data_IF_336868173678
#
_entry.id   IF_336868173678
#
_cell.length_a   1.000
_cell.length_b   1.000
_cell.length_c   1.000
_cell.angle_alpha   90.00
_cell.angle_beta   90.00
_cell.angle_gamma   90.00
#
_symmetry.space_group_name_H-M   'P 1'
#
loop_
_entity.id
_entity.type
_entity.pdbx_description
1 polymer ?
#
# COMPACT_ATOMS: atom_id res chain seq x y z
N UNK A 1 -12.13 23.61 20.62
CA UNK A 1 -10.35 23.06 20.10
C UNK A 1 -9.95 22.14 20.62
N UNK A 2 -10.21 20.88 19.82
CA UNK A 2 -9.85 19.56 19.89
C UNK A 2 -8.48 19.58 19.55
N UNK A 3 -7.98 19.13 20.68
CA UNK A 3 -6.89 18.54 20.53
C UNK A 3 -6.57 17.22 19.55
N UNK A 4 -6.11 17.53 18.18
CA UNK A 4 -5.84 16.01 17.33
C UNK A 4 -4.71 15.27 18.16
N UNK A 5 -5.49 13.51 18.11
CA UNK A 5 -5.20 12.97 19.17
C UNK A 5 -3.30 12.12 18.10
N UNK A 6 -2.09 12.92 18.67
CA UNK A 6 -1.00 12.62 17.70
C UNK A 6 -1.12 11.33 17.78
N UNK A 7 -0.94 10.52 16.15
CA UNK A 7 -1.03 8.81 16.42
C UNK A 7 0.67 8.30 16.67
N UNK A 8 0.61 7.33 17.49
CA UNK A 8 2.20 7.44 18.02
C UNK A 8 2.83 6.73 16.49
N UNK A 9 4.27 7.63 16.73
CA UNK A 9 5.18 7.78 15.56
C UNK A 9 5.95 6.43 16.30
N UNK A 10 5.80 5.12 16.01
CA UNK A 10 6.41 4.07 16.27
C UNK A 10 7.68 4.39 17.10
N UNK A 11 7.50 2.93 17.53
CA UNK A 11 8.79 3.32 18.71
C UNK A 11 10.75 3.33 17.89
N UNK A 12 11.58 4.68 18.46
CA UNK A 12 12.32 4.44 17.71
C UNK A 12 13.53 3.78 18.54
N UNK A 13 13.88 3.01 17.76
CA UNK A 13 14.85 1.69 18.37
C UNK A 13 15.95 2.15 17.50
N UNK A 14 17.39 2.40 18.62
CA UNK A 14 18.89 3.00 18.32
C UNK A 14 19.35 1.74 17.88
N UNK A 15 20.36 1.18 16.57
CA UNK A 15 21.29 0.39 17.42
C UNK A 15 22.73 0.76 16.59
N UNK A 16 23.95 0.58 17.12
CA UNK A 16 25.16 0.63 16.30
C UNK A 16 25.64 -0.46 15.13
N UNK A 17 25.99 -0.43 14.03
CA UNK A 17 26.12 -1.20 12.82
C UNK A 17 27.49 -1.58 12.59
N UNK A 18 28.62 -2.64 12.43
CA UNK A 18 29.84 -2.02 11.86
C UNK A 18 29.35 -1.96 10.56
N UNK A 19 30.02 -1.12 10.30
CA UNK A 19 30.54 -1.23 8.49
C UNK A 19 31.65 -2.33 8.61
N UNK A 20 31.60 -2.87 7.40
CA UNK A 20 32.66 -3.61 6.82
C UNK A 20 33.86 -3.10 5.99
N UNK A 21 35.14 -3.77 5.63
CA UNK A 21 35.86 -2.75 4.75
C UNK A 21 35.50 -2.26 3.43
N UNK A 22 34.55 -3.46 3.32
CA UNK A 22 33.61 -2.94 1.61
C UNK A 22 32.85 -2.10 2.11
N UNK A 23 32.17 -1.55 2.77
CA UNK A 23 31.50 -0.35 2.88
C UNK A 23 29.96 -0.92 3.17
N UNK A 24 30.25 -2.57 3.24
CA UNK A 24 28.74 -3.04 3.72
C UNK A 24 28.45 -3.05 4.99
N UNK A 25 27.56 -3.17 5.18
CA UNK A 25 26.58 -3.26 6.47
C UNK A 25 25.05 -4.05 6.36
N UNK A 26 25.62 -5.16 7.84
CA UNK A 26 23.92 -6.23 7.79
C UNK A 26 22.66 -5.39 8.18
N UNK A 27 22.21 -5.13 7.74
CA UNK A 27 20.64 -4.34 8.46
C UNK A 27 20.09 -6.15 9.34
N UNK A 28 19.65 -5.67 10.43
CA UNK A 28 19.12 -6.83 11.35
C UNK A 28 17.70 -7.58 11.08
N UNK A 29 17.80 -8.76 11.69
CA UNK A 29 16.71 -9.30 10.65
C UNK A 29 15.19 -8.80 11.20
N UNK A 30 15.35 -8.15 12.37
CA UNK A 30 14.06 -7.27 12.80
C UNK A 30 13.12 -6.21 12.16
N UNK A 31 14.47 -5.43 11.55
CA UNK A 31 14.25 -4.17 10.93
C UNK A 31 14.18 -4.76 9.35
N UNK A 32 14.79 -5.93 8.71
CA UNK A 32 14.48 -6.66 7.55
C UNK A 32 12.68 -6.89 7.68
N UNK A 33 12.70 -7.60 8.25
CA UNK A 33 11.05 -8.15 8.35
C UNK A 33 10.23 -6.82 8.38
N UNK A 34 10.28 -6.25 9.26
CA UNK A 34 9.02 -5.09 10.04
C UNK A 34 9.10 -4.50 8.78
N UNK A 35 10.31 -4.11 7.48
CA UNK A 35 10.38 -2.97 6.41
C UNK A 35 10.28 -3.78 5.12
N UNK A 36 10.02 -4.78 5.04
CA UNK A 36 9.75 -6.25 4.23
C UNK A 36 11.06 -6.05 3.32
N UNK A 37 12.10 -5.48 3.79
CA UNK A 37 13.35 -5.95 2.88
C UNK A 37 13.91 -7.34 2.79
N UNK A 38 13.50 -8.36 2.93
CA UNK A 38 13.22 -10.04 3.10
C UNK A 38 12.77 -10.20 2.20
N UNK A 39 11.85 -9.70 1.22
CA UNK A 39 10.86 -9.78 -0.14
C UNK A 39 11.98 -9.62 -1.29
N UNK A 40 11.86 -10.35 -2.19
CA UNK A 40 12.70 -10.67 -3.63
C UNK A 40 12.26 -9.40 -4.47
N UNK A 41 13.27 -8.63 -4.81
CA UNK A 41 13.52 -7.33 -5.98
C UNK A 41 12.78 -6.11 -5.14
N UNK A 42 13.01 -5.96 -3.95
CA UNK A 42 13.17 -4.58 -2.80
C UNK A 42 14.85 -3.90 -3.00
N UNK A 43 14.35 -2.48 -3.28
CA UNK A 43 15.27 -2.07 -3.72
C UNK A 43 15.60 -1.00 -2.33
N UNK A 44 16.45 -0.14 -1.87
CA UNK A 44 16.50 0.87 -0.63
C UNK A 44 17.18 2.05 -1.40
N UNK A 45 16.30 3.35 -1.60
CA UNK A 45 16.72 4.10 -1.40
C UNK A 45 17.68 4.65 -0.71
N UNK A 46 18.79 5.04 -1.02
CA UNK A 46 19.66 6.29 0.12
C UNK A 46 19.98 7.25 -0.03
N UNK A 47 19.69 8.04 0.99
CA UNK A 47 19.62 9.94 0.98
C UNK A 47 20.57 9.96 1.50
N UNK A 48 21.41 10.67 1.41
CA UNK A 48 22.49 11.37 2.30
C UNK A 48 22.58 12.61 2.53
N UNK A 49 22.45 13.38 3.90
CA UNK A 49 22.49 14.58 4.21
C UNK A 49 23.25 14.85 5.65
N UNK A 50 23.94 15.99 5.52
CA UNK A 50 24.95 16.28 6.70
C UNK A 50 24.50 15.68 8.15
N UNK A 51 25.22 14.77 8.78
CA UNK A 51 24.52 13.94 9.73
C UNK A 51 24.06 12.58 9.84
N UNK A 52 22.94 12.33 8.68
CA UNK A 52 22.00 11.60 8.41
C UNK A 52 22.12 10.94 7.47
N UNK A 53 22.22 9.61 7.15
CA UNK A 53 21.78 8.57 6.09
C UNK A 53 20.34 7.80 6.31
N UNK A 54 19.53 8.23 5.47
CA UNK A 54 18.35 7.54 5.47
C UNK A 54 18.11 6.39 4.33
N UNK A 55 17.41 5.51 4.88
CA UNK A 55 17.20 4.07 3.89
C UNK A 55 16.20 4.00 4.00
N UNK A 56 15.18 4.25 2.65
CA UNK A 56 13.94 3.97 2.11
C UNK A 56 13.70 3.03 1.38
N UNK A 57 12.85 1.47 1.89
CA UNK A 57 12.75 0.52 1.11
C UNK A 57 11.94 1.06 0.20
N UNK A 58 12.25 0.21 -1.61
CA UNK A 58 11.04 0.23 -2.30
C UNK A 58 11.34 -0.81 -3.09
N UNK A 59 9.89 -1.18 -3.78
CA UNK A 59 9.17 -2.21 -4.04
C UNK A 59 9.63 -2.02 -5.81
N UNK A 60 10.09 -2.59 -6.81
CA UNK A 60 10.29 -2.20 -7.87
C UNK A 60 8.74 -3.05 -8.30
N UNK A 61 8.18 -2.46 -9.17
CA UNK A 61 6.47 -3.32 -9.94
C UNK A 61 7.03 -2.87 -11.15
N UNK A 62 6.85 -4.37 -11.98
CA UNK A 62 7.27 -4.69 -13.02
C UNK A 62 6.17 -3.25 -14.27
N UNK A 63 6.83 -3.29 -14.98
CA UNK A 63 6.86 -2.22 -16.15
C UNK A 63 5.28 -2.20 -16.59
N UNK A 64 4.63 -3.73 -16.77
CA UNK A 64 3.19 -4.02 -17.44
C UNK A 64 2.19 -3.98 -16.54
N UNK A 65 2.72 -3.75 -15.42
CA UNK A 65 1.74 -3.23 -13.88
C UNK A 65 1.58 -2.62 -13.55
N UNK A 66 2.71 -1.76 -13.57
CA UNK A 66 2.71 -0.18 -12.95
C UNK A 66 1.10 0.77 -13.54
N UNK A 67 0.62 0.82 -14.64
CA UNK A 67 -0.56 1.39 -14.76
C UNK A 67 -1.70 1.21 -13.25
N UNK A 68 -1.45 0.03 -13.03
CA UNK A 68 -1.98 -0.58 -12.07
C UNK A 68 -2.17 0.66 -10.68
N UNK A 69 -1.00 1.64 -10.17
CA UNK A 69 -0.56 1.85 -9.49
C UNK A 69 -0.44 3.88 -9.82
N UNK A 70 -1.16 4.03 -11.07
CA UNK A 70 -0.94 5.49 -11.12
C UNK A 70 -2.25 6.06 -10.34
N UNK A 71 -2.37 7.38 -10.01
CA UNK A 71 -2.89 7.88 -9.25
C UNK A 71 -4.64 7.42 -9.64
N UNK A 72 -4.74 7.84 -10.80
CA UNK A 72 -6.33 7.28 -11.02
C UNK A 72 -7.02 6.69 -11.05
N UNK A 73 -5.67 5.29 -11.10
CA UNK A 73 -6.69 3.82 -10.79
C UNK A 73 -6.41 3.23 -9.25
N UNK A 74 -5.66 3.87 -8.08
CA UNK A 74 -6.01 4.34 -6.97
C UNK A 74 -6.71 4.85 -6.07
N UNK A 75 -7.12 5.93 -6.95
CA UNK A 75 -8.09 6.78 -6.46
C UNK A 75 -9.79 5.71 -6.63
N UNK A 76 -9.86 5.18 -7.77
CA UNK A 76 -10.85 4.63 -7.90
C UNK A 76 -11.30 3.36 -7.59
N UNK A 77 -9.52 2.53 -6.67
CA UNK A 77 -9.76 1.24 -5.80
C UNK A 77 -10.21 2.24 -4.40
N UNK A 78 -10.03 2.98 -3.87
CA UNK A 78 -10.12 4.03 -2.67
C UNK A 78 -11.89 4.24 -2.48
N UNK A 79 -12.09 4.69 -3.73
CA UNK A 79 -13.80 4.93 -3.33
C UNK A 79 -14.80 3.57 -3.41
N UNK A 80 -14.01 2.36 -3.97
CA UNK A 80 -14.88 1.03 -4.03
C UNK A 80 -14.73 0.73 -2.46
N UNK A 81 -13.15 0.69 -1.57
CA UNK A 81 -13.37 0.58 -0.55
C UNK A 81 -14.12 1.06 0.38
N UNK A 82 -14.31 2.70 0.46
CA UNK A 82 -15.32 3.27 0.83
C UNK A 82 -17.03 2.48 0.50
N UNK A 83 -16.98 2.34 -0.57
CA UNK A 83 -18.26 1.84 -0.87
C UNK A 83 -18.75 0.49 0.21
N UNK A 84 -17.57 -0.50 -0.11
CA UNK A 84 -17.46 -2.06 0.60
C UNK A 84 -17.53 -1.54 1.91
N UNK A 85 -16.95 -0.78 2.59
CA UNK A 85 -16.86 -0.34 4.27
C UNK A 85 -18.29 0.56 4.53
N UNK A 86 -18.86 0.79 3.67
CA UNK A 86 -20.46 1.54 3.95
C UNK A 86 -21.05 0.44 3.73
N UNK A 87 -21.23 -0.73 3.08
CA UNK A 87 -21.69 -2.06 2.73
C UNK A 87 -22.88 -1.59 1.75
N UNK A 88 -22.60 -0.28 0.88
CA UNK A 88 -23.23 -0.27 -0.35
C UNK A 88 -22.57 -1.13 -1.80
N UNK A 89 -23.31 -2.28 -1.70
CA UNK A 89 -22.43 -3.84 -2.15
C UNK A 89 -24.03 -3.86 -2.51
N UNK A 90 -24.35 -4.43 -3.84
CA UNK A 90 -25.31 -5.65 -4.03
C UNK A 90 -24.76 -7.22 -4.20
N UNK A 91 -25.38 -7.91 -2.90
CA UNK A 91 -24.97 -8.73 -2.91
C UNK A 91 -26.28 -10.20 -3.29
N UNK A 92 -25.66 -10.59 -4.59
CA UNK A 92 -26.49 -12.23 -4.94
C UNK A 92 -26.44 -13.28 -4.19
N UNK A 93 -27.60 -13.90 -3.87
CA UNK A 93 -27.35 -15.06 -3.18
C UNK A 93 -26.92 -16.46 -3.99
N UNK A 94 -27.26 -16.47 -5.37
CA UNK A 94 -27.30 -17.34 -6.15
C UNK A 94 -27.37 -16.55 -7.91
N UNK A 95 -27.51 -17.61 -8.80
CA UNK A 95 -26.70 -17.33 -9.96
C UNK A 95 -28.45 -16.30 -10.73
N UNK A 96 -29.57 -17.08 -10.43
CA UNK A 96 -30.73 -16.41 -10.49
C UNK A 96 -31.36 -14.72 -10.20
N UNK A 97 -30.65 -14.32 -8.78
CA UNK A 97 -30.57 -13.33 -7.66
C UNK A 97 -29.36 -12.23 -8.93
N UNK A 98 -28.47 -12.95 -9.25
CA UNK A 98 -27.08 -11.88 -9.69
C UNK A 98 -27.33 -11.57 -11.17
N UNK A 99 -28.29 -12.65 -12.01
CA UNK A 99 -29.01 -11.69 -13.72
C UNK A 99 -30.17 -11.02 -13.91
N UNK A 100 -30.91 -11.06 -11.92
CA UNK A 100 -32.15 -10.41 -12.27
C UNK A 100 -31.68 -8.79 -11.78
N UNK A 101 -30.37 -8.94 -11.08
CA UNK A 101 -29.74 -7.79 -10.71
C UNK A 101 -28.80 -7.16 -11.77
N UNK A 102 -28.50 -7.79 -12.61
CA UNK A 102 -27.77 -7.33 -13.45
C UNK A 102 -28.95 -6.54 -14.67
N UNK A 103 -30.19 -7.28 -14.96
CA UNK A 103 -31.46 -6.84 -15.63
C UNK A 103 -31.94 -5.39 -14.85
N UNK A 104 -31.54 -5.38 -13.79
CA UNK A 104 -32.15 -3.67 -13.03
C UNK A 104 -31.29 -2.67 -13.45
N UNK A 105 -29.80 -2.92 -13.02
CA UNK A 105 -29.36 -2.36 -13.77
C UNK A 105 -29.01 -1.70 -15.30
N UNK A 106 -29.15 -2.64 -16.32
CA UNK A 106 -29.04 -2.78 -17.17
C UNK A 106 -30.10 -1.77 -17.95
N UNK A 107 -31.19 -2.35 -17.39
CA UNK A 107 -32.96 -1.28 -17.99
C UNK A 107 -32.28 0.37 -17.21
N UNK A 108 -31.96 0.65 -15.84
CA UNK A 108 -31.77 1.67 -15.39
C UNK A 108 -30.71 2.76 -16.16
N UNK A 109 -29.03 2.15 -16.78
CA UNK A 109 -28.95 2.82 -17.79
C UNK A 109 -29.48 3.03 -19.06
N UNK A 110 -30.35 2.81 -19.53
CA UNK A 110 -31.10 2.91 -20.96
C UNK A 110 -32.19 4.18 -20.70
N UNK A 111 -32.24 4.20 -19.73
CA UNK A 111 -33.75 5.65 -19.40
C UNK A 111 -32.70 6.46 -18.35
N UNK A 112 -31.15 6.60 -18.53
CA UNK A 112 -30.78 7.86 -18.12
C UNK A 112 -29.97 8.22 -19.61
#
# INVERSE_FOLDING_TARGET
MDRGKQTPIGRVTRRFLTVHDRGNLTLPTDIRRQYGLDKPGVQVEVVARPGVIELRPHFAVPADQAWFWAQRWQAGELAVDKHVAAARLTVARDVDDFLAAMDKVRKKKRTT
#
